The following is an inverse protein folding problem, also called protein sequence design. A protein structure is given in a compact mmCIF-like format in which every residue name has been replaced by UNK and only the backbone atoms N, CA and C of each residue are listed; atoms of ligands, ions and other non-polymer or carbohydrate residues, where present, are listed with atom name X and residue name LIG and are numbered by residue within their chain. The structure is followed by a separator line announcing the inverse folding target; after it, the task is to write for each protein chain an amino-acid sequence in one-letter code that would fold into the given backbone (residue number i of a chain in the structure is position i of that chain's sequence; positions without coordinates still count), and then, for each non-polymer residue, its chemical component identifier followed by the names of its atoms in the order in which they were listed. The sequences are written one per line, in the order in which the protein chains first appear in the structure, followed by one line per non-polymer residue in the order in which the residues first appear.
data_IF_628441940733
#
_entry.id   IF_628441940733
#
_cell.length_a   1.000
_cell.length_b   1.000
_cell.length_c   1.000
_cell.angle_alpha   90.00
_cell.angle_beta   90.00
_cell.angle_gamma   90.00
#
_symmetry.space_group_name_H-M   'P 1'
#
loop_
_entity.id
_entity.type
_entity.pdbx_description
1 polymer ?
#
# COMPACT_ATOMS: atom_id res chain seq x y z
N UNK A 1 -0.04 -30.58 -12.89
CA UNK A 1 1.50 -29.50 -11.97
C UNK A 1 0.87 -29.13 -11.18
N UNK A 2 1.19 -29.16 -9.75
CA UNK A 2 0.35 -28.73 -8.67
C UNK A 2 0.91 -27.35 -8.90
N UNK A 3 0.55 -26.06 -9.69
CA UNK A 3 0.85 -24.94 -9.74
C UNK A 3 0.76 -24.40 -8.04
N UNK A 4 1.86 -24.21 -7.19
CA UNK A 4 2.08 -23.84 -6.06
C UNK A 4 1.04 -22.39 -5.87
N UNK A 5 -0.32 -22.56 -5.12
CA UNK A 5 -1.18 -21.51 -4.94
C UNK A 5 -0.42 -20.71 -4.16
N UNK A 6 0.43 -19.67 -4.85
CA UNK A 6 1.07 -18.53 -3.89
C UNK A 6 -0.05 -17.89 -2.96
N UNK A 7 -0.44 -18.22 -2.27
CA UNK A 7 -1.69 -17.25 -1.55
C UNK A 7 -1.16 -16.48 -0.86
N UNK A 8 -1.83 -15.15 -1.00
CA UNK A 8 -1.30 -14.32 -0.45
C UNK A 8 -0.88 -14.32 1.01
N UNK A 9 -1.73 -15.03 1.75
CA UNK A 9 -0.82 -15.44 3.22
C UNK A 9 0.19 -15.71 3.27
N UNK A 10 1.04 -16.63 2.01
CA UNK A 10 2.37 -16.77 1.83
C UNK A 10 2.96 -15.91 1.37
N UNK A 11 3.09 -14.91 0.58
CA UNK A 11 3.43 -13.18 0.76
C UNK A 11 3.66 -12.70 1.50
N UNK A 12 2.79 -11.99 2.29
CA UNK A 12 2.63 -11.25 3.55
C UNK A 12 3.57 -12.20 4.50
N UNK A 13 3.93 -13.45 4.57
CA UNK A 13 5.02 -14.46 5.27
C UNK A 13 5.73 -13.54 5.10
N UNK A 14 6.43 -13.87 3.60
CA UNK A 14 7.88 -13.77 3.19
C UNK A 14 8.22 -12.34 2.79
N UNK A 15 7.26 -11.64 2.75
CA UNK A 15 7.22 -10.07 2.65
C UNK A 15 7.52 -9.35 4.70
N UNK A 16 6.91 -9.67 5.42
CA UNK A 16 7.47 -9.31 6.95
C UNK A 16 8.48 -10.37 7.29
N UNK A 17 9.03 -11.40 6.77
CA UNK A 17 10.24 -11.74 7.08
C UNK A 17 11.64 -11.19 6.38
N UNK A 18 11.36 -10.52 5.12
CA UNK A 18 12.39 -10.10 4.66
C UNK A 18 12.32 -8.37 4.48
N UNK A 19 11.06 -7.74 4.74
CA UNK A 19 11.09 -6.39 4.27
C UNK A 19 10.52 -5.70 6.16
N UNK A 20 10.82 -4.35 6.37
CA UNK A 20 10.80 -3.77 7.51
C UNK A 20 9.27 -3.55 7.14
N UNK A 21 8.24 -3.13 7.89
CA UNK A 21 7.09 -2.94 7.65
C UNK A 21 6.59 -1.87 7.30
N UNK A 22 7.03 -0.23 7.32
CA UNK A 22 6.74 0.51 6.28
C UNK A 22 7.34 0.95 4.82
N UNK A 23 8.21 -0.73 4.25
CA UNK A 23 8.34 -0.85 2.84
C UNK A 23 7.22 -2.25 2.09
N UNK A 24 6.48 -2.66 3.23
CA UNK A 24 5.25 -3.46 2.83
C UNK A 24 4.34 -3.01 1.37
N UNK A 25 3.96 -3.83 1.05
CA UNK A 25 2.70 -3.14 0.65
C UNK A 25 1.33 -2.97 0.90
N UNK A 26 0.90 -1.85 0.85
CA UNK A 26 -0.41 -1.54 1.99
C UNK A 26 -2.02 -2.16 1.06
N UNK A 27 -1.69 -2.76 -0.51
CA UNK A 27 -2.52 -3.05 -1.29
C UNK A 27 -1.87 -4.42 -1.94
N UNK A 28 -2.28 -5.34 -1.33
CA UNK A 28 -1.90 -6.43 -2.62
C UNK A 28 -2.90 -7.31 -3.25
N UNK A 29 -2.69 -8.19 -4.58
CA UNK A 29 -3.27 -8.69 -5.42
C UNK A 29 -2.19 -9.72 -6.04
N UNK A 30 -2.78 -10.93 -6.24
CA UNK A 30 -2.51 -12.19 -7.23
C UNK A 30 -2.87 -11.88 -8.19
N UNK A 31 -2.60 -11.83 -9.73
CA UNK A 31 -3.19 -11.61 -10.97
C UNK A 31 -3.31 -13.46 -11.22
N UNK A 32 -4.73 -13.66 -12.14
CA UNK A 32 -5.26 -15.48 -12.53
C UNK A 32 -4.10 -15.13 -14.07
N UNK A 33 -4.30 -16.30 -13.95
CA UNK A 33 -3.86 -17.07 -15.43
C UNK A 33 -4.04 -16.18 -16.38
N UNK A 34 -5.44 -15.72 -16.55
CA UNK A 34 -5.55 -15.18 -17.50
C UNK A 34 -5.37 -13.54 -17.59
N UNK A 35 -4.86 -13.05 -16.51
CA UNK A 35 -4.89 -11.07 -16.21
C UNK A 35 -3.65 -11.32 -16.68
N UNK A 36 -3.16 -10.50 -17.71
CA UNK A 36 -2.12 -10.04 -18.14
C UNK A 36 -1.64 -8.61 -17.54
N UNK A 37 -0.40 -7.91 -17.36
CA UNK A 37 -0.13 -6.75 -16.75
C UNK A 37 -0.27 -5.90 -18.44
N UNK A 38 -0.91 -4.95 -18.45
CA UNK A 38 -0.72 -3.94 -19.51
C UNK A 38 0.68 -3.21 -19.82
N UNK A 39 0.59 -3.19 -21.00
CA UNK A 39 2.01 -3.09 -21.69
C UNK A 39 2.03 -1.61 -22.74
N UNK A 40 2.81 -0.59 -22.47
CA UNK A 40 2.91 0.27 -23.99
C UNK A 40 3.77 -0.93 -25.12
N UNK A 41 3.64 -0.03 -26.53
CA UNK A 41 4.73 -0.37 -27.25
C UNK A 41 6.00 -1.08 -26.76
N UNK A 42 6.45 -0.17 -25.98
CA UNK A 42 7.83 -0.19 -25.39
C UNK A 42 8.25 -1.01 -24.19
N UNK A 43 7.06 -2.21 -24.17
CA UNK A 43 7.38 -3.17 -22.84
C UNK A 43 7.54 -2.29 -21.50
N UNK A 44 6.46 -1.33 -21.39
CA UNK A 44 6.61 -0.82 -20.29
C UNK A 44 5.26 -0.96 -19.51
N UNK A 45 4.83 -1.05 -17.99
CA UNK A 45 3.76 -1.37 -17.61
C UNK A 45 3.24 0.05 -17.84
N UNK A 46 1.72 0.28 -17.92
CA UNK A 46 0.65 1.16 -17.69
C UNK A 46 0.44 1.45 -16.34
N UNK A 47 0.94 2.00 -15.77
CA UNK A 47 0.48 2.19 -14.08
C UNK A 47 -0.57 2.68 -13.73
N UNK A 48 -1.49 3.50 -14.43
CA UNK A 48 -2.91 3.93 -14.46
C UNK A 48 -3.69 2.93 -14.81
N UNK A 49 -3.60 2.32 -16.14
CA UNK A 49 -4.09 1.10 -16.69
C UNK A 49 -4.48 0.09 -15.53
N UNK A 50 -3.11 -0.59 -14.99
CA UNK A 50 -2.96 -1.56 -13.70
C UNK A 50 -3.85 -1.24 -12.80
N UNK A 51 -3.91 0.00 -12.22
CA UNK A 51 -4.57 0.64 -11.25
C UNK A 51 -6.37 0.63 -11.07
N UNK A 52 -6.57 1.33 -12.60
CA UNK A 52 -7.80 1.00 -13.03
C UNK A 52 -8.66 -0.46 -12.95
N UNK A 53 -8.04 -1.21 -13.93
CA UNK A 53 -8.35 -3.08 -13.62
C UNK A 53 -8.11 -3.74 -12.65
N UNK A 54 -7.07 -3.80 -11.67
CA UNK A 54 -7.16 -4.70 -10.55
C UNK A 54 -7.07 -3.87 -9.77
N UNK A 55 -7.37 -2.88 -9.19
CA UNK A 55 -7.40 -1.96 -8.14
C UNK A 55 -8.76 -1.34 -7.68
N UNK A 56 -9.37 -0.79 -9.27
CA UNK A 56 -10.61 -0.12 -9.06
C UNK A 56 -10.32 1.71 -8.95
N UNK A 57 -9.06 1.62 -9.33
CA UNK A 57 -8.81 3.04 -8.68
C UNK A 57 -9.28 3.87 -9.89
N UNK A 58 -9.92 5.27 -9.90
CA UNK A 58 -9.94 5.95 -11.30
C UNK A 58 -9.42 7.24 -11.06
N UNK A 59 -9.67 8.12 -9.50
CA UNK A 59 -9.26 9.12 -9.08
C UNK A 59 -8.75 8.87 -7.88
N UNK A 60 -9.74 8.41 -6.48
CA UNK A 60 -8.86 8.16 -5.73
C UNK A 60 -9.23 6.75 -5.28
N UNK A 61 -8.67 6.03 -4.39
CA UNK A 61 -8.77 4.78 -3.79
C UNK A 61 -9.47 4.35 -2.43
N UNK A 62 -10.55 4.06 -2.52
CA UNK A 62 -11.79 3.94 -1.56
C UNK A 62 -11.55 2.69 -0.94
N UNK A 63 -11.46 2.22 0.50
CA UNK A 63 -10.93 1.20 1.32
C UNK A 63 -12.26 1.09 1.47
N UNK A 64 -13.48 1.45 1.64
CA UNK A 64 -14.82 0.80 1.72
C UNK A 64 -15.20 -0.82 0.45
N UNK A 65 -14.68 0.15 -0.76
CA UNK A 65 -14.97 -0.48 -2.25
C UNK A 65 -13.81 -0.83 -2.71
N UNK A 66 -13.64 -2.84 -1.86
CA UNK A 66 -12.35 -3.37 -2.35
C UNK A 66 -12.73 -3.72 -3.65
N UNK A 67 -11.41 -3.48 -4.98
CA UNK A 67 -11.98 -4.14 -6.02
C UNK A 67 -11.44 -5.92 -5.61
N UNK A 68 -12.40 -6.74 -6.58
CA UNK A 68 -12.21 -8.55 -6.28
C UNK A 68 -10.66 -8.60 -6.07
N UNK A 69 -10.46 -10.07 -5.51
CA UNK A 69 -9.40 -10.02 -4.88
C UNK A 69 -8.08 -9.33 -4.32
N UNK A 70 -8.56 -7.55 -4.17
CA UNK A 70 -7.48 -7.03 -3.36
C UNK A 70 -7.56 -7.42 -1.66
N UNK A 71 -6.31 -7.30 -1.13
CA UNK A 71 -6.60 -7.33 0.25
C UNK A 71 -5.47 -6.39 0.54
N UNK A 72 -6.47 -5.94 1.82
CA UNK A 72 -5.51 -4.54 2.21
C UNK A 72 -4.33 -5.09 3.44
N UNK A 73 -3.44 -5.00 3.11
CA UNK A 73 -2.14 -4.94 4.42
C UNK A 73 -2.68 -3.82 5.25
N UNK A 74 -3.28 -4.22 6.11
CA UNK A 74 -3.45 -3.57 7.77
C UNK A 74 -2.20 -3.85 8.23
N UNK A 75 -0.93 -3.10 8.54
CA UNK A 75 0.43 -3.05 9.13
C UNK A 75 -0.30 -2.16 10.64
N UNK A 76 -1.20 -3.16 11.55
CA UNK A 76 -1.43 -2.72 12.75
C UNK A 76 0.28 -2.46 12.78
N UNK A 77 0.51 -0.65 12.20
CA UNK A 77 1.80 0.06 13.26
C UNK A 77 1.11 -0.20 14.32
N UNK A 78 2.04 -0.55 15.31
CA UNK A 78 1.84 -0.31 16.74
C UNK A 78 1.98 1.30 16.73
N UNK A 79 1.31 2.01 16.61
CA UNK A 79 1.03 3.63 17.25
C UNK A 79 2.00 3.33 18.62
N UNK A 80 3.00 2.98 18.93
CA UNK A 80 4.29 2.62 19.71
C UNK A 80 4.98 4.17 19.94
N UNK A 81 4.44 4.84 20.33
CA UNK A 81 5.25 6.17 21.17
C UNK A 81 4.28 7.15 21.24
N UNK A 82 3.32 6.96 22.50
CA UNK A 82 2.65 8.08 23.04
C UNK A 82 2.11 9.38 21.99
N UNK A 83 1.22 9.14 22.15
CA UNK A 83 -0.34 10.69 21.37
C UNK A 83 -0.50 10.99 22.53
N UNK A 84 0.12 10.76 23.64
CA UNK A 84 -0.45 11.40 25.01
C UNK A 84 0.71 12.24 25.62
N UNK A 85 1.71 12.94 24.22
CA UNK A 85 2.46 14.18 24.67
C UNK A 85 2.72 15.32 24.01
N UNK A 86 1.43 16.02 24.36
CA UNK A 86 1.24 17.48 23.95
C UNK A 86 1.63 17.47 22.17
N UNK A 87 0.55 17.51 21.05
CA UNK A 87 -0.02 18.27 19.97
C UNK A 87 0.85 19.60 20.02
N UNK A 88 1.96 19.69 19.77
CA UNK A 88 2.74 20.75 19.44
C UNK A 88 2.18 20.48 17.69
N UNK A 89 1.61 21.58 17.44
CA UNK A 89 1.31 21.52 16.10
C UNK A 89 2.10 22.56 15.53
N UNK A 90 2.62 22.13 14.08
CA UNK A 90 3.43 22.11 13.17
C UNK A 90 3.84 24.05 12.93
N UNK A 91 2.79 24.89 13.20
CA UNK A 91 2.99 26.11 13.42
C UNK A 91 3.32 26.69 14.53
N UNK A 92 3.76 25.94 15.65
CA UNK A 92 3.77 26.45 17.19
C UNK A 92 5.48 26.77 17.09
N UNK A 93 6.12 26.17 16.40
CA UNK A 93 7.41 26.78 15.87
C UNK A 93 7.65 27.97 15.40
N UNK A 94 6.65 28.72 14.89
CA UNK A 94 7.08 29.76 14.50
C UNK A 94 6.70 31.07 15.46
N UNK A 95 6.57 31.00 16.69
CA UNK A 95 6.20 31.84 17.81
C UNK A 95 8.04 32.14 18.26
N UNK A 96 9.07 31.26 17.72
CA UNK A 96 10.39 31.42 18.50
C UNK A 96 11.17 32.80 17.35
N UNK A 97 10.95 33.17 16.42
CA UNK A 97 10.95 34.69 15.48
C UNK A 97 10.73 35.79 16.26
N UNK A 98 9.63 36.30 17.44
CA UNK A 98 9.61 37.75 17.54
C UNK A 98 10.25 37.76 19.49
N UNK A 99 11.63 37.85 19.62
CA UNK A 99 12.07 38.23 20.28
C UNK A 99 13.49 38.27 20.15
N UNK A 100 13.45 39.78 19.76
CA UNK A 100 14.82 40.70 19.41
C UNK A 100 14.69 41.76 19.45
#
# INVERSE_FOLDING_TARGET
MPTDDYTIKHLHKDLTDSLPAYMRPYLLRVLRDNEEIPYTASQKPIKAEMLKRFFGVSDFWNAEKLAPGVQIWCENFPLGGRFDRIIAKPWDWATWQTSG
#
